data_IF_479647152337
#
_entry.id   IF_479647152337
#
_cell.length_a   1.000
_cell.length_b   1.000
_cell.length_c   1.000
_cell.angle_alpha   90.00
_cell.angle_beta   90.00
_cell.angle_gamma   90.00
#
_symmetry.space_group_name_H-M   'P 1'
#
loop_
_entity.id
_entity.type
_entity.pdbx_description
1 polymer ?
#
# COMPACT_ATOMS: atom_id res chain seq x y z
N UNK A 1 -15.81 -45.05 -22.23
CA UNK A 1 -14.86 -44.71 -21.02
C UNK A 1 -15.49 -44.63 -20.07
N UNK A 2 -13.73 -44.63 -18.57
CA UNK A 2 -14.00 -44.90 -17.20
C UNK A 2 -14.43 -43.46 -17.18
N UNK A 3 -15.18 -43.35 -15.97
CA UNK A 3 -16.12 -42.44 -15.12
C UNK A 3 -14.79 -41.37 -14.94
N UNK A 4 -13.06 -41.97 -14.41
CA UNK A 4 -11.92 -41.06 -14.39
C UNK A 4 -11.38 -41.08 -15.58
N UNK A 5 -12.04 -40.85 -16.38
CA UNK A 5 -11.49 -40.51 -17.46
C UNK A 5 -12.54 -39.44 -17.99
N UNK A 6 -13.58 -39.68 -17.69
CA UNK A 6 -14.32 -38.67 -18.02
C UNK A 6 -14.38 -36.96 -17.13
N UNK A 7 -13.74 -37.47 -15.94
CA UNK A 7 -13.53 -36.38 -14.89
C UNK A 7 -12.46 -35.56 -15.20
N UNK A 8 -11.22 -36.19 -15.72
CA UNK A 8 -10.21 -36.08 -15.94
C UNK A 8 -10.67 -34.97 -17.86
N UNK A 9 -11.12 -35.04 -18.63
CA UNK A 9 -11.42 -34.43 -19.83
C UNK A 9 -12.32 -32.76 -19.88
N UNK A 10 -13.16 -33.38 -18.67
CA UNK A 10 -13.95 -32.03 -18.54
C UNK A 10 -13.03 -31.26 -17.26
N UNK A 11 -12.61 -31.67 -16.51
CA UNK A 11 -11.10 -30.93 -15.61
C UNK A 11 -10.13 -29.91 -16.68
N UNK A 12 -9.87 -31.04 -17.59
CA UNK A 12 -8.66 -30.34 -18.61
C UNK A 12 -9.34 -29.31 -19.27
N UNK A 13 -11.23 -29.54 -20.12
CA UNK A 13 -11.74 -28.15 -20.34
C UNK A 13 -12.04 -27.31 -19.58
N UNK A 14 -12.28 -27.27 -18.51
CA UNK A 14 -12.39 -26.41 -17.45
C UNK A 14 -11.15 -25.34 -17.32
N UNK A 15 -10.21 -25.95 -17.12
CA UNK A 15 -9.01 -25.24 -17.14
C UNK A 15 -8.80 -24.71 -17.96
N UNK A 16 -8.64 -25.16 -19.74
CA UNK A 16 -8.79 -24.53 -20.63
C UNK A 16 -9.53 -23.19 -21.07
N UNK A 17 -10.84 -23.16 -20.23
CA UNK A 17 -11.75 -21.97 -20.57
C UNK A 17 -11.19 -21.12 -20.03
N UNK A 18 -10.85 -21.40 -18.33
CA UNK A 18 -10.29 -20.32 -17.30
C UNK A 18 -9.18 -19.82 -18.19
N UNK A 19 -8.29 -20.74 -18.53
CA UNK A 19 -6.84 -19.79 -18.88
C UNK A 19 -7.19 -19.01 -20.52
N UNK A 20 -8.36 -19.28 -21.22
CA UNK A 20 -8.92 -18.79 -22.47
C UNK A 20 -9.69 -17.15 -22.00
N UNK A 21 -10.03 -17.43 -20.68
CA UNK A 21 -10.99 -16.26 -20.36
C UNK A 21 -9.77 -15.05 -19.81
N UNK A 22 -9.12 -15.53 -18.72
CA UNK A 22 -7.74 -14.69 -18.25
C UNK A 22 -7.30 -14.16 -19.13
N UNK A 23 -6.48 -15.27 -20.25
CA UNK A 23 -6.11 -14.62 -21.10
C UNK A 23 -6.29 -14.00 -22.35
N UNK A 24 -7.36 -13.82 -23.14
CA UNK A 24 -8.24 -12.97 -23.86
C UNK A 24 -8.90 -11.49 -23.17
N UNK A 25 -9.42 -11.82 -22.24
CA UNK A 25 -10.03 -10.36 -21.64
C UNK A 25 -8.60 -9.87 -20.91
N UNK A 26 -8.66 -8.44 -21.79
CA UNK A 26 -7.85 -7.45 -21.17
C UNK A 26 -7.94 -7.07 -19.76
N UNK A 27 -9.29 -6.89 -19.44
CA UNK A 27 -9.74 -6.58 -17.94
C UNK A 27 -9.01 -7.50 -16.83
N UNK A 28 -8.90 -8.57 -17.24
CA UNK A 28 -8.42 -10.15 -16.08
C UNK A 28 -7.07 -9.98 -16.55
N UNK A 29 -6.78 -10.14 -17.57
CA UNK A 29 -4.91 -9.85 -17.44
C UNK A 29 -3.91 -8.77 -17.08
N UNK A 30 -4.32 -7.30 -16.79
CA UNK A 30 -4.23 -6.15 -16.51
C UNK A 30 -4.45 -6.43 -14.88
N UNK A 31 -5.28 -7.00 -14.57
CA UNK A 31 -5.93 -7.15 -13.17
C UNK A 31 -4.98 -7.98 -12.30
N UNK A 32 -4.66 -8.90 -12.66
CA UNK A 32 -3.39 -10.21 -12.57
C UNK A 32 -2.11 -9.34 -12.25
N UNK A 33 -2.04 -8.28 -13.63
CA UNK A 33 -0.89 -7.86 -13.79
C UNK A 33 -0.70 -6.89 -12.43
N UNK A 34 -1.31 -5.97 -12.13
CA UNK A 34 -1.58 -4.98 -11.24
C UNK A 34 -1.68 -5.63 -9.72
N UNK A 35 -1.85 -6.80 -9.54
CA UNK A 35 -1.59 -7.70 -8.05
C UNK A 35 -0.61 -8.29 -8.31
N UNK A 36 0.26 -8.67 -9.27
CA UNK A 36 1.88 -8.99 -9.25
C UNK A 36 2.60 -7.54 -8.21
N UNK A 37 2.12 -6.41 -9.48
CA UNK A 37 3.02 -5.07 -8.96
C UNK A 37 2.25 -4.55 -7.24
N UNK A 38 1.09 -4.88 -7.11
CA UNK A 38 1.16 -4.88 -5.74
C UNK A 38 1.54 -5.79 -4.73
N UNK A 39 1.86 -6.74 -4.98
CA UNK A 39 2.70 -7.70 -4.10
C UNK A 39 4.68 -6.97 -4.01
N UNK A 40 5.04 -6.60 -5.34
CA UNK A 40 6.27 -6.35 -5.46
C UNK A 40 6.23 -4.96 -4.41
N UNK A 41 5.28 -4.09 -3.59
CA UNK A 41 5.27 -2.82 -3.26
C UNK A 41 5.03 -1.81 -4.49
N UNK A 42 4.99 -2.05 -5.43
CA UNK A 42 5.01 -1.25 -6.53
C UNK A 42 3.00 -0.22 -6.81
N UNK A 43 2.86 0.19 -5.55
CA UNK A 43 0.90 0.04 -5.34
C UNK A 43 1.02 1.48 -6.75
N UNK A 44 1.86 1.96 -7.01
CA UNK A 44 1.21 3.21 -7.87
C UNK A 44 1.13 2.55 -9.20
N UNK A 45 1.66 1.87 -9.99
CA UNK A 45 1.57 1.22 -10.89
C UNK A 45 0.28 0.19 -10.91
N UNK A 46 0.44 -0.21 -9.51
CA UNK A 46 -0.90 -1.19 -9.23
C UNK A 46 -2.08 -0.63 -9.06
N UNK A 47 -2.31 0.79 -8.76
CA UNK A 47 -3.36 1.39 -8.78
C UNK A 47 -4.08 1.67 -10.53
N UNK A 48 -2.73 2.20 -11.12
CA UNK A 48 -2.96 2.78 -12.58
C UNK A 48 -3.37 1.61 -13.26
N UNK A 49 -2.80 0.14 -13.53
CA UNK A 49 -3.22 -0.97 -13.76
C UNK A 49 -4.69 -1.75 -13.59
N UNK A 50 -5.20 -1.61 -12.46
CA UNK A 50 -6.34 -2.46 -11.51
C UNK A 50 -7.33 -1.40 -12.06
N UNK A 51 -6.96 0.41 -11.72
CA UNK A 51 -8.41 1.33 -11.92
C UNK A 51 -8.16 1.30 -13.67
N UNK A 52 -7.31 0.86 -14.56
CA UNK A 52 -8.11 0.48 -15.74
C UNK A 52 -8.49 -0.06 -16.17
N UNK A 53 -8.26 -1.85 -15.50
CA UNK A 53 -9.08 -3.27 -15.93
C UNK A 53 -10.51 -2.88 -15.50
N UNK A 54 -10.54 -2.37 -13.66
CA UNK A 54 -12.14 -1.67 -14.08
C UNK A 54 -13.08 -1.46 -14.17
N UNK A 55 -12.25 -0.25 -14.90
CA UNK A 55 -13.06 0.33 -16.02
C UNK A 55 -13.50 -0.30 -17.33
N UNK A 56 -12.48 -1.14 -17.67
CA UNK A 56 -13.08 -2.24 -18.47
C UNK A 56 -14.11 -3.28 -18.26
N UNK A 57 -14.02 -3.70 -17.29
CA UNK A 57 -14.89 -4.70 -16.60
C UNK A 57 -15.33 -3.97 -14.96
N UNK A 58 -16.33 -3.39 -14.38
CA UNK A 58 -17.11 -3.09 -13.68
C UNK A 58 -17.40 -3.99 -12.84
N UNK A 59 -17.13 -5.25 -12.94
CA UNK A 59 -17.49 -6.57 -12.21
C UNK A 59 -16.17 -7.82 -12.07
N UNK A 60 -14.83 -6.99 -12.53
CA UNK A 60 -13.90 -7.85 -12.14
C UNK A 60 -13.55 -7.02 -10.83
N UNK A 61 -13.71 -8.02 -9.85
CA UNK A 61 -13.85 -8.31 -8.34
C UNK A 61 -12.21 -8.00 -8.13
N UNK A 62 -11.21 -8.94 -9.06
CA UNK A 62 -9.79 -8.49 -8.59
C UNK A 62 -9.57 -7.10 -8.87
N UNK A 63 -9.99 -7.28 -10.09
CA UNK A 63 -9.07 -5.05 -10.46
C UNK A 63 -9.80 -4.32 -9.43
N UNK A 64 -10.82 -4.57 -9.05
CA UNK A 64 -11.52 -3.28 -7.84
C UNK A 64 -11.09 -3.87 -7.09
N UNK A 65 -10.73 -4.76 -6.21
CA UNK A 65 -10.29 -5.04 -4.63
C UNK A 65 -8.41 -4.31 -5.13
N UNK A 66 -7.84 -5.16 -5.82
CA UNK A 66 -6.44 -4.44 -6.12
C UNK A 66 -6.56 -2.67 -6.58
N UNK A 67 -7.03 -2.33 -6.58
CA UNK A 67 -6.99 -0.83 -7.19
C UNK A 67 -7.66 0.26 -6.05
N UNK A 68 -8.57 -0.62 -4.80
CA UNK A 68 -8.63 -0.16 -3.34
C UNK A 68 -7.52 -0.51 -2.77
N UNK A 69 -7.07 -1.58 -2.60
CA UNK A 69 -6.08 -1.91 -2.00
C UNK A 69 -4.34 -1.15 -2.11
N UNK A 70 -4.56 -0.69 -3.36
CA UNK A 70 -3.66 0.04 -3.58
C UNK A 70 -3.48 1.23 -3.37
N UNK A 71 -4.61 1.66 -3.44
CA UNK A 71 -4.66 3.37 -3.60
C UNK A 71 -4.64 3.34 -1.63
N UNK A 72 -5.00 2.28 -0.95
CA UNK A 72 -4.83 2.69 0.63
C UNK A 72 -2.85 2.72 1.16
N UNK A 73 -2.63 1.35 0.63
CA UNK A 73 -1.26 1.47 0.66
C UNK A 73 -0.27 2.72 -0.24
N UNK A 74 -1.00 3.21 -0.84
CA UNK A 74 -0.31 4.39 -1.41
C UNK A 74 0.02 5.27 0.10
N UNK A 75 -1.29 5.77 0.47
CA UNK A 75 -1.09 6.17 1.80
C UNK A 75 -0.20 6.36 2.52
N UNK A 76 -0.37 4.94 3.46
CA UNK A 76 0.68 4.42 4.05
C UNK A 76 2.71 4.62 3.50
N UNK A 77 2.71 4.46 2.54
CA UNK A 77 3.79 4.68 1.63
C UNK A 77 4.23 5.71 1.61
N UNK A 78 3.58 7.07 1.49
CA UNK A 78 4.03 7.67 2.03
C UNK A 78 4.02 9.16 2.85
N UNK A 79 3.14 8.24 3.61
CA UNK A 79 3.25 8.73 5.16
C UNK A 79 4.77 8.54 5.52
N UNK A 80 4.95 7.07 5.79
CA UNK A 80 6.37 6.34 5.90
C UNK A 80 7.32 7.65 5.55
N UNK A 81 7.15 7.49 3.82
CA UNK A 81 8.56 8.16 2.94
C UNK A 81 8.43 9.31 3.70
N UNK A 82 7.36 10.46 3.98
CA UNK A 82 7.44 11.83 4.60
C UNK A 82 7.94 12.05 5.88
N UNK A 83 7.63 10.84 6.89
CA UNK A 83 7.81 11.10 7.95
C UNK A 83 9.31 10.37 8.18
N UNK A 84 9.91 9.82 7.68
CA UNK A 84 11.06 8.68 7.89
C UNK A 84 12.23 10.42 7.40
N UNK A 85 11.49 11.47 6.29
CA UNK A 85 12.64 12.14 5.85
C UNK A 85 12.41 14.03 7.31
N UNK A 86 11.32 13.85 7.86
CA UNK A 86 11.37 14.24 9.21
C UNK A 86 12.20 13.75 9.97
N UNK A 87 12.30 12.79 10.56
CA UNK A 87 12.89 11.74 11.38
C UNK A 87 14.75 12.27 11.50
N UNK A 88 14.50 12.07 10.08
CA UNK A 88 16.44 12.18 9.44
C UNK A 88 16.49 13.97 9.41
N UNK A 89 15.74 14.71 9.24
CA UNK A 89 16.07 16.09 9.48
C UNK A 89 16.02 16.31 11.14
N UNK A 90 15.18 16.14 12.01
CA UNK A 90 15.47 16.23 13.39
C UNK A 90 16.99 16.07 13.72
N UNK A 91 17.50 14.78 13.55
CA UNK A 91 18.78 14.13 13.62
C UNK A 91 19.60 14.75 13.18
N UNK A 92 19.59 15.53 11.83
CA UNK A 92 20.36 16.38 11.60
C UNK A 92 20.88 17.56 12.13
N UNK A 93 19.42 17.83 12.96
CA UNK A 93 19.21 19.58 14.28
C UNK A 93 20.00 19.21 15.13
N UNK A 94 19.75 17.73 15.49
CA UNK A 94 20.09 17.27 17.12
C UNK A 94 21.59 16.84 16.52
N UNK A 95 22.82 16.91 15.73
CA UNK A 95 23.53 16.63 15.67
C UNK A 95 24.25 17.62 15.50
N UNK A 96 24.03 18.55 15.22
CA UNK A 96 24.42 20.01 14.76
C UNK A 96 25.31 20.71 16.32
N UNK A 97 25.15 20.10 17.02
CA UNK A 97 25.19 21.37 18.72
C UNK A 97 24.44 21.74 19.23
N UNK A 98 24.20 23.01 20.22
CA UNK A 98 23.48 23.83 20.42
C UNK A 98 22.11 23.68 19.52
N UNK A 99 21.33 22.90 20.45
CA UNK A 99 19.66 23.09 19.45
C UNK A 99 19.01 24.34 19.99
N UNK A 100 19.08 25.47 19.15
CA UNK A 100 18.45 26.38 19.12
C UNK A 100 16.40 26.70 19.33
N UNK A 101 15.84 27.61 19.92
CA UNK A 101 14.36 27.52 19.99
C UNK A 101 13.91 27.41 18.78
N UNK A 102 14.21 28.34 17.62
CA UNK A 102 13.85 28.05 16.20
C UNK A 102 14.04 26.75 15.70
N UNK A 103 15.24 25.63 16.10
CA UNK A 103 15.38 24.39 15.75
C UNK A 103 14.33 23.76 16.90
N UNK A 104 13.80 23.72 17.92
CA UNK A 104 12.79 23.35 18.61
C UNK A 104 11.56 23.36 18.24
N UNK A 105 11.21 24.62 17.50
CA UNK A 105 10.30 24.99 16.85
C UNK A 105 9.62 24.21 15.53
N UNK A 106 11.06 24.07 15.16
CA UNK A 106 10.75 23.39 13.78
C UNK A 106 10.68 21.60 14.10
N UNK A 107 11.53 20.93 15.05
CA UNK A 107 11.20 19.37 15.31
C UNK A 107 9.39 19.46 15.53
N UNK A 108 8.94 20.61 16.46
CA UNK A 108 8.25 20.25 17.07
C UNK A 108 6.57 20.54 16.08
N UNK A 109 6.65 21.10 15.02
CA UNK A 109 6.04 21.24 14.02
C UNK A 109 6.39 19.76 12.91
N UNK A 110 7.41 19.26 12.98
CA UNK A 110 7.47 18.19 12.27
C UNK A 110 6.70 16.93 12.95
N UNK A 111 6.81 17.12 14.13
CA UNK A 111 5.86 16.00 14.86
C UNK A 111 4.52 16.32 14.81
N UNK A 112 3.80 17.39 14.93
CA UNK A 112 2.67 17.94 14.87
C UNK A 112 2.08 17.42 13.37
N UNK A 113 2.64 17.39 12.30
CA UNK A 113 2.57 17.24 10.78
C UNK A 113 2.06 15.79 10.93
N UNK A 114 3.42 14.76 11.70
CA UNK A 114 3.64 13.84 11.27
C UNK A 114 2.24 12.65 12.46
N UNK A 115 2.54 13.70 13.27
CA UNK A 115 0.71 12.57 14.41
C UNK A 115 -0.36 12.85 13.33
N UNK A 116 -0.73 14.61 12.86
CA UNK A 116 -1.90 14.80 12.43
C UNK A 116 -1.74 14.03 10.88
N UNK A 117 -1.19 13.58 10.24
CA UNK A 117 -1.17 12.92 8.62
C UNK A 117 -1.29 11.33 9.07
N UNK A 118 -0.96 10.72 10.45
CA UNK A 118 -1.21 9.19 10.46
C UNK A 118 -2.66 9.27 10.90
N UNK A 119 -3.25 10.24 11.50
CA UNK A 119 -4.61 10.24 11.77
C UNK A 119 -5.59 10.16 10.69
N UNK A 120 -5.40 10.61 9.34
CA UNK A 120 -6.22 10.31 8.29
C UNK A 120 -5.85 9.15 7.41
N UNK A 121 -4.90 8.07 7.69
CA UNK A 121 -4.70 6.91 7.86
C UNK A 121 -5.85 6.03 7.52
N UNK A 122 -6.77 5.35 6.90
CA UNK A 122 -7.84 4.69 7.44
C UNK A 122 -7.24 3.05 7.41
N UNK A 123 -7.66 2.49 8.50
CA UNK A 123 -7.48 1.22 8.99
C UNK A 123 -7.67 0.24 8.11
N UNK A 124 -7.15 -0.92 7.46
CA UNK A 124 -8.11 -1.54 6.38
C UNK A 124 -7.37 -3.23 6.38
N UNK A 125 -8.76 -4.11 6.80
CA UNK A 125 -7.89 -5.80 6.69
C UNK A 125 -7.18 -5.50 5.27
N UNK A 126 -7.43 -5.03 4.56
CA UNK A 126 -7.37 -4.98 2.82
C UNK A 126 -5.80 -4.76 2.43
N UNK A 127 -5.05 -4.08 3.62
CA UNK A 127 -3.71 -3.52 3.25
C UNK A 127 -2.84 -4.03 3.71
N UNK A 128 -1.58 -4.41 3.54
CA UNK A 128 -0.20 -4.95 4.36
C UNK A 128 -0.31 -4.72 5.74
N UNK A 129 -0.50 -5.93 6.79
CA UNK A 129 -0.02 -5.59 7.93
C UNK A 129 1.28 -4.63 8.19
N UNK A 130 1.98 -5.05 7.66
CA UNK A 130 3.53 -4.45 7.77
C UNK A 130 3.88 -3.08 7.65
N UNK A 131 3.28 -2.59 6.43
CA UNK A 131 2.86 -1.16 6.16
C UNK A 131 2.07 -0.17 7.46
N UNK A 132 1.26 -1.25 8.06
CA UNK A 132 0.15 0.00 8.96
C UNK A 132 0.93 -0.13 10.31
N UNK A 133 1.73 -1.76 10.94
CA UNK A 133 2.85 -1.46 11.64
C UNK A 133 3.92 -0.40 11.88
N UNK A 134 4.34 -0.48 10.18
CA UNK A 134 5.04 0.84 10.36
C UNK A 134 5.08 1.98 10.77
N UNK A 135 4.22 2.19 9.98
CA UNK A 135 3.25 3.71 10.00
C UNK A 135 3.00 3.90 11.39
N UNK A 136 2.77 2.94 12.43
CA UNK A 136 2.07 2.83 13.96
C UNK A 136 3.57 3.45 14.59
N UNK A 137 4.54 2.53 14.42
CA UNK A 137 5.90 2.71 14.87
C UNK A 137 6.49 3.80 14.34
N UNK A 138 6.11 4.54 13.69
CA UNK A 138 7.08 5.95 13.04
C UNK A 138 6.01 6.45 14.36
N UNK A 139 4.88 6.65 13.95
CA UNK A 139 4.19 7.59 14.58
C UNK A 139 4.00 7.60 16.20
N UNK A 140 4.57 6.88 16.82
CA UNK A 140 4.65 6.43 18.35
C UNK A 140 5.90 7.02 18.13
N UNK A 141 7.25 6.99 17.82
CA UNK A 141 8.29 8.15 17.29
C UNK A 141 8.00 9.30 17.65
N UNK A 142 7.00 9.94 17.06
CA UNK A 142 6.79 11.05 17.08
C UNK A 142 6.57 11.90 18.28
N UNK A 143 5.32 10.86 18.68
CA UNK A 143 4.82 11.11 19.46
C UNK A 143 5.71 11.34 21.26
N UNK A 144 6.93 9.99 21.39
CA UNK A 144 7.74 9.97 21.90
C UNK A 144 8.60 11.46 22.63
N UNK A 145 8.83 11.97 20.77
CA UNK A 145 9.82 13.17 20.76
C UNK A 145 8.93 14.39 21.09
N UNK A 146 7.93 14.44 20.97
CA UNK A 146 6.84 15.60 21.51
C UNK A 146 6.87 15.48 22.87
N UNK A 147 6.70 14.18 23.96
CA UNK A 147 6.79 14.37 25.41
C UNK A 147 7.57 14.58 25.98
N UNK A 148 9.00 14.13 25.30
CA UNK A 148 10.43 14.13 25.81
C UNK A 148 10.95 15.61 25.87
N UNK A 149 10.21 16.12 24.43
CA UNK A 149 10.95 17.93 24.56
C UNK A 149 10.00 19.19 24.86
N UNK A 150 8.99 18.77 24.88
CA UNK A 150 7.68 19.47 24.89
C UNK A 150 6.23 19.45 25.85
#
# INVERSE_FOLDING_TARGET
MSSKTVILIIGALLAAIFVSFVTLSPSYKNALGAKFYYEMGDYETAYKLSKSAYHKDIYNKLAHTVMVQSEISQKYALYIARSNGYLENIQKISKSGKVSKVNLDKIRMMCDIAVSDYAELKPSNLTDSDLQEEAKRIKDKFLTLQKELF
#
